data_IF_116067020159
#
_entry.id   IF_116067020159
#
_cell.length_a   1.000
_cell.length_b   1.000
_cell.length_c   1.000
_cell.angle_alpha   90.00
_cell.angle_beta   90.00
_cell.angle_gamma   90.00
#
_symmetry.space_group_name_H-M   'P 1'
#
loop_
_entity.id
_entity.type
_entity.pdbx_description
1 polymer ?
#
# COMPACT_ATOMS: atom_id res chain seq x y z
N UNK A 1 -8.77 -12.11 17.00
CA UNK A 1 -8.63 -13.07 15.44
C UNK A 1 -8.67 -12.46 14.49
N UNK A 2 -8.99 -11.36 14.12
CA UNK A 2 -8.82 -10.89 12.42
C UNK A 2 -7.60 -10.29 12.05
N UNK A 3 -7.10 -9.86 13.57
CA UNK A 3 -5.65 -8.87 13.11
C UNK A 3 -4.71 -10.24 12.77
N UNK A 4 -4.71 -11.27 13.47
CA UNK A 4 -3.83 -12.34 13.23
C UNK A 4 -3.81 -13.40 12.14
N UNK A 5 -4.99 -13.60 11.42
CA UNK A 5 -5.27 -13.51 9.92
C UNK A 5 -4.49 -12.50 8.89
N UNK A 6 -4.66 -11.36 8.94
CA UNK A 6 -3.93 -10.24 8.21
C UNK A 6 -2.44 -10.10 8.36
N UNK A 7 -2.11 -10.47 9.62
CA UNK A 7 -0.70 -10.67 9.67
C UNK A 7 0.04 -12.03 8.67
N UNK A 8 -0.76 -13.09 9.44
CA UNK A 8 -0.27 -14.22 8.42
C UNK A 8 -0.29 -13.89 7.13
N UNK A 9 -0.92 -13.44 6.54
CA UNK A 9 -1.15 -13.60 5.03
C UNK A 9 -0.16 -12.40 4.69
N UNK A 10 0.01 -11.35 5.37
CA UNK A 10 1.38 -10.56 4.68
C UNK A 10 2.41 -10.99 5.06
N UNK A 11 2.41 -11.81 5.88
CA UNK A 11 3.91 -12.79 6.28
C UNK A 11 4.20 -13.64 5.19
N UNK A 12 3.26 -14.02 4.74
CA UNK A 12 3.26 -15.11 3.75
C UNK A 12 3.67 -14.41 2.44
N UNK A 13 2.56 -13.55 2.19
CA UNK A 13 3.21 -12.60 0.60
C UNK A 13 4.45 -12.33 1.14
N UNK A 14 5.19 -11.88 1.82
CA UNK A 14 5.99 -11.69 2.16
C UNK A 14 7.78 -12.57 1.59
N UNK A 15 7.17 -13.89 2.11
CA UNK A 15 7.82 -14.61 2.21
C UNK A 15 7.32 -15.81 0.53
N UNK A 16 6.99 -15.37 -0.10
CA UNK A 16 6.65 -15.99 -1.41
C UNK A 16 7.46 -14.72 -1.95
N UNK A 17 7.05 -13.58 -2.32
CA UNK A 17 7.69 -12.51 -2.67
C UNK A 17 9.61 -12.64 -2.86
N UNK A 18 9.86 -12.69 -1.46
CA UNK A 18 11.15 -12.75 -1.08
C UNK A 18 11.88 -14.24 -1.57
N UNK A 19 10.98 -15.35 -1.83
CA UNK A 19 11.45 -16.64 -1.99
C UNK A 19 11.59 -16.54 -4.07
N UNK A 20 10.55 -15.39 -5.07
CA UNK A 20 10.57 -15.23 -5.89
C UNK A 20 11.74 -14.98 -6.63
N UNK A 21 12.66 -13.40 -5.85
CA UNK A 21 13.42 -12.90 -6.26
C UNK A 21 14.74 -13.30 -6.13
N UNK A 22 14.80 -14.70 -4.90
CA UNK A 22 15.81 -15.30 -4.68
C UNK A 22 16.09 -16.31 -5.76
N UNK A 23 15.08 -16.88 -6.39
CA UNK A 23 14.63 -18.42 -6.82
C UNK A 23 14.67 -17.97 -8.43
N UNK A 24 14.00 -16.73 -8.70
CA UNK A 24 13.25 -16.68 -10.36
C UNK A 24 13.10 -15.02 -10.57
N UNK A 25 14.63 -14.12 -10.28
CA UNK A 25 14.50 -12.76 -10.43
C UNK A 25 13.88 -12.14 -11.82
N UNK A 26 14.13 -13.35 -12.51
CA UNK A 26 13.38 -12.80 -13.80
C UNK A 26 12.07 -12.44 -14.21
N UNK A 27 11.44 -13.25 -13.48
CA UNK A 27 9.80 -13.33 -13.41
C UNK A 27 9.24 -12.00 -12.47
N UNK A 28 9.99 -11.20 -11.59
CA UNK A 28 9.70 -10.39 -10.81
C UNK A 28 10.63 -9.36 -11.35
N UNK A 29 11.79 -9.17 -12.34
CA UNK A 29 12.28 -8.52 -13.42
C UNK A 29 11.87 -7.73 -14.57
N UNK A 30 12.42 -6.78 -14.99
CA UNK A 30 11.87 -5.98 -16.40
C UNK A 30 11.93 -6.65 -17.59
N UNK A 31 12.32 -7.98 -17.58
CA UNK A 31 11.88 -9.23 -18.59
C UNK A 31 11.04 -9.16 -18.52
N UNK A 32 9.75 -9.29 -17.92
CA UNK A 32 8.62 -9.34 -17.41
C UNK A 32 8.03 -8.13 -18.22
N UNK A 33 7.34 -7.85 -19.71
CA UNK A 33 6.74 -6.71 -19.99
C UNK A 33 5.74 -6.22 -19.26
N UNK A 34 4.90 -7.20 -18.65
CA UNK A 34 4.30 -6.98 -18.07
C UNK A 34 4.47 -6.03 -17.15
N UNK A 35 5.25 -6.13 -15.70
CA UNK A 35 5.54 -5.33 -14.44
C UNK A 35 6.69 -4.43 -15.18
N UNK A 36 7.39 -4.17 -16.24
CA UNK A 36 8.06 -3.32 -16.45
C UNK A 36 7.34 -2.16 -17.24
N UNK A 37 6.37 -2.48 -17.96
CA UNK A 37 5.18 -1.34 -18.24
C UNK A 37 4.24 -0.82 -16.97
N UNK A 38 3.53 -1.87 -16.08
CA UNK A 38 2.56 -1.38 -14.62
C UNK A 38 3.37 -1.06 -13.79
N UNK A 39 4.47 -1.24 -13.40
CA UNK A 39 5.58 -0.67 -12.28
C UNK A 39 6.43 0.74 -12.88
N UNK A 40 5.63 1.06 -13.09
CA UNK A 40 5.74 2.80 -13.83
C UNK A 40 4.42 3.64 -13.68
N UNK A 41 4.29 4.35 -14.30
CA UNK A 41 2.68 5.25 -14.34
C UNK A 41 1.72 5.10 -13.83
N UNK A 42 1.33 3.81 -14.63
CA UNK A 42 0.00 2.86 -14.44
C UNK A 42 -0.13 2.73 -12.84
N UNK A 43 0.81 2.05 -12.51
CA UNK A 43 1.00 1.93 -10.79
C UNK A 43 0.65 2.86 -9.92
N UNK A 44 1.15 3.88 -9.95
CA UNK A 44 1.22 5.43 -9.02
C UNK A 44 -0.38 5.80 -9.62
N UNK A 45 -0.80 5.58 -10.57
CA UNK A 45 -2.33 6.30 -11.64
C UNK A 45 -3.21 5.27 -10.37
N UNK A 46 -3.28 4.29 -10.49
CA UNK A 46 -4.07 3.23 -9.77
C UNK A 46 -3.97 3.32 -8.09
N UNK A 47 -2.67 3.22 -7.69
CA UNK A 47 -2.63 3.63 -6.08
C UNK A 47 -3.23 5.41 -5.59
N UNK A 48 -3.06 6.27 -6.89
CA UNK A 48 -3.20 7.27 -5.63
C UNK A 48 -5.08 7.78 -6.14
N UNK A 49 -5.83 6.89 -7.49
CA UNK A 49 -7.04 6.56 -7.28
C UNK A 49 -7.67 5.76 -5.89
N UNK A 50 -7.16 4.66 -5.56
CA UNK A 50 -7.26 4.00 -4.21
C UNK A 50 -7.02 4.90 -3.21
N UNK A 51 -6.01 5.38 -3.01
CA UNK A 51 -6.06 6.59 -2.18
C UNK A 51 -6.81 7.82 -2.37
N UNK A 52 -7.52 8.41 -3.17
CA UNK A 52 -8.34 9.41 -3.15
C UNK A 52 -9.03 8.67 -2.60
N UNK A 53 -9.93 7.86 -2.95
CA UNK A 53 -10.85 7.13 -2.76
C UNK A 53 -11.04 6.87 -1.04
N UNK A 54 -9.98 6.12 -0.34
CA UNK A 54 -10.12 6.16 0.91
C UNK A 54 -9.92 7.43 1.81
N UNK A 55 -8.98 8.27 1.58
CA UNK A 55 -8.96 9.76 1.99
C UNK A 55 -10.39 10.06 2.08
N UNK A 56 -11.06 10.37 1.08
CA UNK A 56 -12.51 10.78 0.57
C UNK A 56 -13.68 10.05 2.02
N UNK A 57 -12.99 8.58 1.76
CA UNK A 57 -14.37 7.81 3.00
C UNK A 57 -13.99 8.18 3.97
N UNK A 58 -12.54 7.86 5.08
CA UNK A 58 -11.82 8.71 6.16
C UNK A 58 -12.66 9.81 6.30
N UNK A 59 -12.37 11.17 5.37
CA UNK A 59 -13.10 12.45 5.54
C UNK A 59 -14.66 12.10 6.38
N UNK A 60 -15.21 11.24 5.14
CA UNK A 60 -16.44 10.83 5.94
C UNK A 60 -16.81 10.49 6.89
N UNK A 61 -16.40 9.81 7.62
CA UNK A 61 -16.15 8.74 8.44
C UNK A 61 -15.90 9.92 9.72
N UNK A 62 -14.77 10.61 9.66
CA UNK A 62 -14.13 11.91 10.44
C UNK A 62 -15.62 12.50 11.25
N UNK A 63 -16.31 13.22 9.33
CA UNK A 63 -17.03 14.29 9.77
C UNK A 63 -18.09 13.72 10.85
N UNK A 64 -18.53 12.31 10.36
CA UNK A 64 -19.99 11.49 10.68
C UNK A 64 -19.61 11.37 12.56
N UNK A 65 -18.11 10.69 12.74
CA UNK A 65 -18.20 10.92 14.15
C UNK A 65 -17.75 11.81 15.08
N UNK A 66 -17.83 13.49 13.95
CA UNK A 66 -17.93 14.76 14.82
C UNK A 66 -19.17 15.02 15.22
N UNK A 67 -20.16 14.79 14.34
CA UNK A 67 -21.44 15.33 14.60
C UNK A 67 -22.25 14.41 15.73
N UNK A 68 -22.06 13.02 15.84
CA UNK A 68 -22.55 11.98 16.38
C UNK A 68 -21.90 12.40 18.15
N UNK A 69 -20.64 12.71 18.29
CA UNK A 69 -20.47 13.53 19.61
C UNK A 69 -21.04 14.79 19.89
N UNK A 70 -20.99 15.55 19.04
CA UNK A 70 -21.78 17.10 19.15
C UNK A 70 -23.41 16.63 19.65
N UNK A 71 -24.02 15.81 18.67
CA UNK A 71 -25.62 15.36 19.26
C UNK A 71 -25.45 14.47 20.81
N UNK A 72 -24.44 14.05 21.60
CA UNK A 72 -24.29 13.00 22.35
C UNK A 72 -23.57 13.82 23.48
N UNK A 73 -22.62 15.28 23.44
CA UNK A 73 -21.92 15.67 24.31
C UNK A 73 -21.21 14.77 24.89
N UNK A 74 -20.44 13.89 24.42
CA UNK A 74 -19.59 13.43 25.64
C UNK A 74 -18.33 13.02 23.75
N UNK A 75 -16.98 12.72 24.75
CA UNK A 75 -15.87 12.55 23.64
C UNK A 75 -15.33 10.65 23.89
N UNK A 76 -16.45 10.48 23.34
CA UNK A 76 -16.34 8.80 23.27
C UNK A 76 -16.05 8.24 22.09
N UNK A 77 -15.81 9.09 21.04
CA UNK A 77 -15.45 8.24 19.81
C UNK A 77 -13.79 8.69 19.71
N UNK A 78 -12.11 9.59 20.86
CA UNK A 78 -11.47 9.73 20.68
C UNK A 78 -10.50 8.18 19.97
N UNK A 79 -10.90 7.27 20.41
CA UNK A 79 -9.77 6.51 20.15
C UNK A 79 -10.55 6.15 18.75
N UNK A 80 -11.35 6.13 18.00
CA UNK A 80 -11.95 5.89 16.65
C UNK A 80 -11.47 7.03 15.89
N UNK A 81 -11.36 7.99 16.02
CA UNK A 81 -10.70 8.69 15.72
C UNK A 81 -9.11 8.94 15.03
N UNK A 82 -8.76 8.11 16.29
CA UNK A 82 -7.20 8.33 16.27
C UNK A 82 -6.57 7.28 15.35
N UNK A 83 -7.83 6.07 15.12
CA UNK A 83 -7.23 4.98 14.01
C UNK A 83 -7.72 5.47 12.81
N UNK A 84 -8.47 6.15 12.48
CA UNK A 84 -9.05 6.82 11.86
C UNK A 84 -7.96 7.34 10.85
N UNK A 85 -7.01 8.64 11.47
CA UNK A 85 -6.05 9.16 11.56
C UNK A 85 -4.74 8.53 10.92
N UNK A 86 -4.36 7.35 11.88
CA UNK A 86 -3.60 6.69 11.63
C UNK A 86 -3.37 5.61 9.83
N UNK A 87 -4.41 5.69 10.25
CA UNK A 87 -4.97 4.72 8.45
C UNK A 87 -4.60 5.49 7.63
N UNK A 88 -4.84 6.77 7.79
CA UNK A 88 -4.55 7.19 6.90
C UNK A 88 -3.60 8.28 6.11
N UNK A 89 -2.42 8.24 7.31
CA UNK A 89 -1.36 8.35 7.60
C UNK A 89 0.01 7.32 7.03
N UNK A 90 -0.62 6.16 7.26
CA UNK A 90 0.09 4.97 6.58
C UNK A 90 -0.63 4.61 5.27
N UNK A 91 -1.24 5.18 4.80
CA UNK A 91 -1.90 4.42 3.14
C UNK A 91 -0.74 6.40 2.39
N UNK A 92 -0.76 7.44 3.23
CA UNK A 92 -0.03 8.27 1.77
C UNK A 92 1.61 7.94 2.46
N UNK A 93 1.88 7.85 3.77
CA UNK A 93 3.09 7.00 3.51
C UNK A 93 3.54 5.94 2.72
N UNK A 94 2.69 4.35 2.65
CA UNK A 94 2.68 3.74 1.57
C UNK A 94 2.77 4.39 0.24
N UNK A 95 1.97 5.50 -0.15
CA UNK A 95 1.79 6.02 -1.64
C UNK A 95 2.99 6.93 -1.61
N UNK A 96 3.94 7.93 -0.88
CA UNK A 96 5.33 8.09 -1.02
C UNK A 96 5.98 6.99 -1.20
N UNK A 97 6.60 5.89 -0.19
CA UNK A 97 7.50 4.79 -0.71
C UNK A 97 6.81 4.17 -1.80
N UNK A 98 5.69 4.08 -2.51
CA UNK A 98 5.76 3.81 -3.93
C UNK A 98 6.21 4.67 -4.93
N UNK A 99 5.87 6.24 -4.99
CA UNK A 99 6.49 6.75 -5.72
C UNK A 99 8.01 7.06 -5.42
N UNK A 100 8.75 7.02 -4.52
CA UNK A 100 10.17 6.55 -4.09
C UNK A 100 10.74 5.41 -5.48
N UNK A 101 9.82 4.03 -4.90
CA UNK A 101 10.67 2.69 -5.93
C UNK A 101 10.34 3.29 -7.29
N UNK A 102 9.31 4.01 -7.63
CA UNK A 102 9.22 3.99 -9.39
C UNK A 102 9.92 5.01 -9.58
N UNK A 103 10.06 6.05 -9.28
CA UNK A 103 11.23 6.88 -9.56
C UNK A 103 12.46 6.49 -9.07
N UNK A 104 13.00 5.87 -8.61
CA UNK A 104 14.65 5.25 -7.94
C UNK A 104 14.67 4.27 -9.40
N UNK A 105 13.87 3.29 -9.63
CA UNK A 105 13.60 2.03 -10.48
C UNK A 105 14.74 2.14 -11.47
N UNK A 106 14.34 3.39 -12.44
CA UNK A 106 15.74 3.14 -13.31
C UNK A 106 17.20 4.44 -12.97
N UNK A 107 17.22 4.36 -11.77
CA UNK A 107 18.85 4.69 -11.64
C UNK A 107 19.45 3.46 -11.03
N UNK A 108 18.56 2.35 -10.66
CA UNK A 108 19.49 1.83 -10.25
C UNK A 108 20.20 0.77 -10.92
N UNK A 109 20.00 0.96 -12.23
CA UNK A 109 21.07 0.24 -13.33
C UNK A 109 20.37 -1.37 -13.78
N UNK A 110 20.53 -2.08 -14.27
CA UNK A 110 20.64 -2.87 -14.93
C UNK A 110 20.52 -4.67 -13.93
N UNK A 111 20.99 -4.54 -12.91
CA UNK A 111 20.75 -5.57 -11.85
C UNK A 111 19.52 -6.21 -11.68
N UNK A 112 19.37 -7.56 -12.50
CA UNK A 112 17.88 -7.74 -12.41
C UNK A 112 17.31 -8.25 -11.08
N UNK A 113 18.30 -8.38 -9.91
CA UNK A 113 17.63 -8.53 -8.41
C UNK A 113 16.95 -7.80 -8.10
N UNK A 114 17.55 -6.28 -8.07
CA UNK A 114 17.40 -4.84 -7.53
C UNK A 114 16.04 -4.50 -8.16
N UNK A 115 15.62 -4.92 -9.20
CA UNK A 115 15.02 -4.48 -10.44
C UNK A 115 13.65 -5.23 -9.87
N UNK A 116 13.99 -6.94 -10.05
CA UNK A 116 12.99 -7.85 -9.36
C UNK A 116 12.28 -7.29 -7.70
N UNK A 117 13.70 -6.76 -6.52
CA UNK A 117 12.96 -6.28 -5.40
C UNK A 117 12.13 -5.19 -5.80
N UNK A 118 12.19 -3.95 -6.45
CA UNK A 118 11.75 -2.76 -6.91
C UNK A 118 9.96 -3.40 -6.98
N UNK A 119 10.31 -4.24 -8.06
CA UNK A 119 8.77 -4.86 -8.97
C UNK A 119 8.03 -5.84 -7.53
N UNK A 120 8.85 -6.60 -6.89
CA UNK A 120 7.94 -7.19 -5.92
C UNK A 120 7.84 -6.22 -5.21
N UNK A 121 7.99 -5.22 -4.42
CA UNK A 121 8.09 -4.03 -3.27
C UNK A 121 6.58 -3.45 -3.69
N UNK A 122 6.56 -3.28 -4.85
CA UNK A 122 5.59 -2.31 -5.83
C UNK A 122 4.16 -3.41 -5.67
N UNK A 123 3.86 -4.55 -6.27
CA UNK A 123 3.22 -5.19 -5.80
C UNK A 123 2.71 -5.62 -4.70
N UNK A 124 3.95 -5.95 -3.72
CA UNK A 124 2.96 -6.18 -2.10
C UNK A 124 2.81 -4.53 -1.59
N UNK A 125 2.54 -3.41 -1.92
CA UNK A 125 2.12 -2.32 -1.65
C UNK A 125 1.20 -2.20 -2.25
N UNK A 126 0.65 -2.72 -3.91
CA UNK A 126 -0.66 -2.45 -4.02
C UNK A 126 -1.81 -3.73 -3.53
N UNK A 127 -0.92 -4.54 -3.77
CA UNK A 127 -2.14 -5.96 -2.42
C UNK A 127 -2.38 -5.41 -0.76
N UNK A 128 -1.32 -4.66 -0.32
CA UNK A 128 -1.92 -3.78 1.00
C UNK A 128 -2.69 -3.00 0.88
N UNK A 129 -2.81 -2.30 -0.13
CA UNK A 129 -3.82 -1.11 -0.37
C UNK A 129 -5.26 -1.72 -0.47
N UNK A 130 -5.16 -3.06 -1.54
CA UNK A 130 -6.46 -3.45 -1.49
C UNK A 130 -7.05 -4.26 -0.49
N UNK A 131 -6.08 -4.69 0.60
CA UNK A 131 -6.37 -5.59 1.30
C UNK A 131 -7.16 -4.87 2.45
N UNK A 132 -6.40 -3.38 2.57
CA UNK A 132 -6.61 -2.43 3.98
C UNK A 132 -8.04 -1.33 3.37
N UNK A 133 -8.39 -2.12 1.98
CA UNK A 133 -9.83 -0.99 1.17
C UNK A 133 -10.96 -1.93 1.64
#
# INVERSE_FOLDING_TARGET
>A
MKANFNVILVMVALTLVGAMIISTPNWLSDSNCFLKSFVAEPLLSALGVILAINLASLAQLHLSLNEIEERQGQQFLAAARSEVRSSARWMIGLFVVAIVIVVAKPLVGINPRVIAFANGSAMLILGFYILVM
#
